data_IF_634080747163
#
_entry.id   IF_634080747163
#
_cell.length_a   1.000
_cell.length_b   1.000
_cell.length_c   1.000
_cell.angle_alpha   90.00
_cell.angle_beta   90.00
_cell.angle_gamma   90.00
#
_symmetry.space_group_name_H-M   'P 1'
#
loop_
_entity.id
_entity.type
_entity.pdbx_description
1 polymer ?
#
# COMPACT_ATOMS: atom_id res chain seq x y z
N UNK A 1 9.89 31.28 -19.71
CA UNK A 1 8.57 31.27 -20.14
C UNK A 1 7.26 31.66 -18.98
N UNK A 2 6.34 32.96 -19.32
CA UNK A 2 5.60 32.97 -18.57
C UNK A 2 5.09 31.79 -17.93
N UNK A 3 4.32 31.95 -16.24
CA UNK A 3 3.54 31.11 -16.07
C UNK A 3 2.04 31.02 -16.53
N UNK A 4 1.43 29.50 -16.55
CA UNK A 4 0.56 30.12 -17.18
C UNK A 4 -0.68 28.92 -16.11
N UNK A 5 -1.35 28.87 -15.12
CA UNK A 5 -1.79 28.20 -14.17
C UNK A 5 -3.23 27.63 -14.40
N UNK A 6 -3.42 26.71 -14.79
CA UNK A 6 -4.87 26.12 -14.66
C UNK A 6 -5.80 25.43 -13.22
N UNK A 7 -6.49 26.28 -12.61
CA UNK A 7 -7.10 25.55 -11.88
C UNK A 7 -9.13 25.14 -11.97
N UNK A 8 -8.79 24.13 -10.70
CA UNK A 8 -10.18 23.20 -11.37
C UNK A 8 -10.84 22.62 -9.72
N UNK A 9 -11.68 23.39 -9.55
CA UNK A 9 -12.60 22.98 -8.49
C UNK A 9 -13.33 21.72 -8.19
N UNK A 10 -13.05 20.96 -7.74
CA UNK A 10 -13.85 19.70 -7.71
C UNK A 10 -15.36 19.69 -6.62
N UNK A 11 -16.32 19.32 -7.09
CA UNK A 11 -17.58 19.54 -6.16
C UNK A 11 -17.43 18.31 -5.81
N UNK A 12 -17.22 17.31 -5.81
CA UNK A 12 -17.49 15.54 -5.36
C UNK A 12 -18.81 15.33 -4.93
N UNK A 13 -19.63 15.69 -5.90
CA UNK A 13 -21.29 15.42 -5.43
C UNK A 13 -21.40 16.61 -4.60
N UNK A 14 -21.90 15.91 -3.80
CA UNK A 14 -22.30 16.67 -2.70
C UNK A 14 -20.62 17.09 -1.49
N UNK A 15 -20.34 15.91 -0.92
CA UNK A 15 -18.82 15.92 -0.53
C UNK A 15 -17.56 17.42 -0.21
N UNK A 16 -17.51 18.18 -1.37
CA UNK A 16 -17.48 19.37 -1.07
C UNK A 16 -18.00 20.68 -1.04
N UNK A 17 -19.28 20.26 -2.40
CA UNK A 17 -19.99 21.32 -2.62
C UNK A 17 -21.34 21.68 -1.45
N UNK A 18 -21.14 20.72 -0.67
CA UNK A 18 -22.46 20.59 0.61
C UNK A 18 -22.04 21.99 1.32
N UNK A 19 -20.89 21.86 1.52
CA UNK A 19 -20.05 22.73 2.86
C UNK A 19 -18.61 23.83 2.24
N UNK A 20 -18.73 23.87 0.98
CA UNK A 20 -17.81 24.67 0.25
C UNK A 20 -18.33 25.30 -0.83
N UNK A 21 -18.52 26.59 -0.80
CA UNK A 21 -18.80 27.36 -2.02
C UNK A 21 -17.67 27.28 -3.20
N UNK A 22 -18.06 26.64 -3.73
CA UNK A 22 -16.72 26.28 -4.91
C UNK A 22 -17.10 27.22 -5.80
N UNK A 23 -17.76 27.77 -6.29
CA UNK A 23 -18.47 28.62 -7.39
C UNK A 23 -17.25 30.05 -7.05
N UNK A 24 -17.96 30.59 -5.49
CA UNK A 24 -16.55 31.74 -4.75
C UNK A 24 -15.42 31.06 -5.22
N UNK A 25 -15.03 30.00 -4.63
CA UNK A 25 -13.46 29.54 -4.71
C UNK A 25 -12.65 29.40 -6.42
N UNK A 26 -13.63 29.45 -7.07
CA UNK A 26 -13.43 29.85 -8.73
C UNK A 26 -13.26 30.76 -9.37
N UNK A 27 -14.16 31.92 -8.23
CA UNK A 27 -13.91 33.34 -9.13
C UNK A 27 -12.65 33.56 -8.48
N UNK A 28 -12.46 33.87 -7.00
CA UNK A 28 -11.26 33.89 -6.39
C UNK A 28 -10.17 33.10 -7.53
N UNK A 29 -10.32 32.28 -7.83
CA UNK A 29 -8.70 31.95 -8.12
C UNK A 29 -8.66 32.81 -9.47
N UNK A 30 -9.63 32.70 -10.67
CA UNK A 30 -9.40 33.56 -11.28
C UNK A 30 -9.11 35.29 -11.18
N UNK A 31 -9.08 35.79 -10.29
CA UNK A 31 -8.61 36.90 -10.58
C UNK A 31 -6.96 36.78 -9.13
N UNK A 32 -6.08 35.59 -9.33
CA UNK A 32 -4.99 35.40 -8.44
C UNK A 32 -3.74 35.49 -9.92
N UNK A 33 -2.36 35.64 -9.49
CA UNK A 33 -1.69 36.07 -10.63
C UNK A 33 -1.04 34.79 -11.70
N UNK A 34 -0.72 34.77 -12.26
CA UNK A 34 -0.67 33.40 -13.30
C UNK A 34 -1.83 32.76 -13.99
N UNK A 35 -3.09 32.53 -13.06
CA UNK A 35 -4.10 32.04 -13.37
C UNK A 35 -4.78 32.35 -14.88
N UNK A 36 -4.57 31.43 -15.78
CA UNK A 36 -5.17 31.69 -17.21
C UNK A 36 -6.33 31.47 -17.16
N UNK A 37 -7.08 30.55 -16.57
CA UNK A 37 -8.76 29.54 -16.29
C UNK A 37 -8.28 29.11 -15.37
N UNK A 38 -9.70 29.37 -14.45
CA UNK A 38 -9.92 28.24 -13.82
C UNK A 38 -11.73 27.93 -13.98
N UNK A 39 -11.69 26.48 -13.68
CA UNK A 39 -13.16 26.13 -13.67
C UNK A 39 -13.42 24.92 -12.59
N UNK A 40 -14.60 24.72 -12.56
CA UNK A 40 -15.51 24.15 -11.48
C UNK A 40 -16.04 22.82 -12.13
N UNK A 41 -16.19 21.21 -11.47
CA UNK A 41 -16.94 20.36 -12.00
C UNK A 41 -17.19 19.49 -11.33
N UNK A 42 -18.32 18.52 -11.11
CA UNK A 42 -18.67 17.83 -10.41
C UNK A 42 -18.00 16.77 -9.79
N UNK A 43 -17.00 15.93 -10.60
CA UNK A 43 -16.68 15.34 -10.64
C UNK A 43 -14.93 15.18 -11.49
N UNK A 44 -13.88 16.06 -10.92
CA UNK A 44 -12.52 16.26 -11.62
C UNK A 44 -11.61 14.95 -12.02
N UNK A 45 -12.16 14.50 -11.29
CA UNK A 45 -11.65 12.98 -11.90
C UNK A 45 -12.09 11.40 -12.66
N UNK A 46 -13.15 12.14 -13.09
CA UNK A 46 -14.10 11.20 -13.86
C UNK A 46 -13.39 11.72 -15.00
N UNK A 47 -13.56 11.23 -16.16
CA UNK A 47 -13.11 10.98 -17.72
C UNK A 47 -13.07 12.41 -17.74
N UNK A 48 -14.97 13.10 -18.20
CA UNK A 48 -14.99 14.38 -18.51
C UNK A 48 -14.28 15.12 -17.89
N UNK A 49 -14.08 15.03 -16.28
CA UNK A 49 -13.63 15.65 -15.54
C UNK A 49 -11.78 16.10 -15.91
N UNK A 50 -11.15 14.93 -16.82
CA UNK A 50 -9.73 14.57 -16.43
C UNK A 50 -9.78 15.18 -17.78
N UNK A 51 -10.10 15.28 -18.78
CA UNK A 51 -10.61 15.93 -20.89
C UNK A 51 -10.70 17.27 -20.44
N UNK A 52 -11.28 17.55 -19.54
CA UNK A 52 -11.08 19.25 -19.50
C UNK A 52 -9.65 19.53 -19.04
N UNK A 53 -9.14 19.43 -18.14
CA UNK A 53 -8.00 19.37 -17.87
C UNK A 53 -6.86 18.96 -19.15
N UNK A 54 -6.58 18.13 -19.71
CA UNK A 54 -6.49 18.01 -21.21
C UNK A 54 -6.48 19.02 -22.15
N UNK A 55 -7.58 19.02 -22.34
CA UNK A 55 -7.84 20.04 -23.36
C UNK A 55 -7.34 21.61 -23.17
N UNK A 56 -7.91 22.35 -21.69
CA UNK A 56 -7.23 23.07 -21.78
C UNK A 56 -5.63 22.92 -21.63
N UNK A 57 -5.15 22.54 -21.44
CA UNK A 57 -3.76 22.53 -21.23
C UNK A 57 -3.32 22.45 -22.58
N UNK A 58 -3.91 22.11 -23.69
CA UNK A 58 -3.88 21.66 -24.94
C UNK A 58 -3.98 23.20 -25.71
N UNK A 59 -4.81 23.93 -25.44
CA UNK A 59 -5.35 24.77 -26.00
C UNK A 59 -5.02 26.21 -25.75
N UNK A 60 -4.63 26.08 -24.20
CA UNK A 60 -4.44 27.83 -23.71
C UNK A 60 -3.09 27.42 -23.39
N UNK A 61 -2.20 26.52 -23.51
CA UNK A 61 -0.63 25.96 -23.38
C UNK A 61 -0.25 26.35 -22.26
N UNK A 62 -1.31 25.78 -21.12
CA UNK A 62 -1.15 25.54 -19.74
C UNK A 62 -0.09 25.12 -19.12
N UNK A 63 1.43 25.87 -18.49
CA UNK A 63 2.14 25.03 -17.68
C UNK A 63 2.26 24.68 -16.47
N UNK A 64 1.23 24.93 -16.20
CA UNK A 64 1.39 24.69 -14.51
C UNK A 64 -0.61 24.26 -13.98
N UNK A 65 -0.88 23.00 -13.78
CA UNK A 65 -2.07 23.16 -13.10
C UNK A 65 -2.27 22.45 -11.38
N UNK A 66 -3.37 23.10 -11.03
CA UNK A 66 -3.43 23.33 -9.86
C UNK A 66 -5.22 22.42 -9.56
N UNK A 67 -5.46 21.23 -9.21
CA UNK A 67 -6.58 21.13 -8.59
C UNK A 67 -7.14 21.21 -7.33
N UNK A 68 -8.01 21.32 -7.35
CA UNK A 68 -8.87 21.95 -5.89
C UNK A 68 -9.56 20.48 -5.59
N UNK A 69 -9.39 19.58 -5.12
CA UNK A 69 -10.19 18.14 -4.34
C UNK A 69 -9.78 17.36 -3.16
N UNK A 70 -9.76 16.34 -3.30
CA UNK A 70 -9.34 15.39 -2.33
C UNK A 70 -7.94 15.37 -1.87
N UNK A 71 -7.73 14.26 -1.09
CA UNK A 71 -5.89 14.44 -1.01
C UNK A 71 -5.58 13.87 -1.62
N UNK A 72 -3.86 14.37 -1.82
CA UNK A 72 -3.20 13.70 -3.27
C UNK A 72 -3.04 12.02 -3.02
N UNK A 73 -2.86 11.58 -1.75
CA UNK A 73 -2.74 10.05 -1.29
C UNK A 73 -3.57 9.37 -2.26
N UNK A 74 -4.79 10.09 -2.73
CA UNK A 74 -5.94 9.00 -3.34
C UNK A 74 -5.61 9.16 -5.05
N UNK A 75 -5.51 11.10 -5.35
CA UNK A 75 -5.30 10.94 -6.71
C UNK A 75 -4.68 12.11 -7.41
N UNK A 76 -3.44 12.12 -6.89
CA UNK A 76 -2.26 12.70 -7.32
C UNK A 76 -2.01 12.04 -8.64
N UNK A 77 -1.60 11.20 -8.55
CA UNK A 77 -1.12 10.07 -9.93
C UNK A 77 -2.29 10.40 -10.85
N UNK A 78 -3.51 10.32 -10.60
CA UNK A 78 -4.45 9.96 -11.39
C UNK A 78 -4.27 11.67 -12.46
N UNK A 79 -4.35 12.85 -11.41
CA UNK A 79 -4.28 13.95 -12.21
C UNK A 79 -2.65 14.09 -12.90
N UNK A 80 -1.76 13.52 -12.15
CA UNK A 80 -0.48 13.64 -12.27
C UNK A 80 -0.28 13.05 -14.12
N UNK A 81 -0.86 11.65 -14.30
CA UNK A 81 -0.96 11.30 -15.50
C UNK A 81 -1.88 11.99 -16.47
N UNK A 82 -2.94 12.62 -16.45
CA UNK A 82 -3.62 13.39 -17.31
C UNK A 82 -3.29 14.55 -17.58
N UNK A 83 -2.31 15.34 -16.72
CA UNK A 83 -1.31 16.14 -17.20
C UNK A 83 -0.11 16.21 -18.59
N UNK A 84 0.42 14.48 -18.00
CA UNK A 84 1.38 13.48 -18.83
C UNK A 84 1.06 13.79 -20.07
N UNK A 85 -0.21 13.11 -19.89
CA UNK A 85 -0.96 12.81 -21.50
C UNK A 85 -1.19 13.59 -22.33
N UNK A 86 -1.20 15.16 -21.88
CA UNK A 86 -1.55 16.36 -22.35
C UNK A 86 -0.04 17.06 -22.59
N UNK A 87 0.74 16.29 -22.53
CA UNK A 87 2.08 16.96 -22.83
C UNK A 87 2.67 17.79 -21.50
N UNK A 88 2.17 17.78 -20.21
CA UNK A 88 2.55 18.68 -19.38
C UNK A 88 3.34 17.47 -18.53
N UNK A 89 4.99 17.90 -17.92
CA UNK A 89 5.53 17.40 -16.97
C UNK A 89 4.18 17.37 -15.81
N UNK A 90 4.44 16.07 -15.12
CA UNK A 90 3.86 15.87 -14.40
C UNK A 90 4.09 16.30 -12.70
N UNK A 91 5.09 16.63 -12.78
CA UNK A 91 5.70 17.34 -11.31
C UNK A 91 5.48 18.95 -11.44
N UNK A 92 4.90 19.51 -12.76
CA UNK A 92 3.99 21.07 -12.62
C UNK A 92 2.59 20.86 -12.33
N UNK A 93 2.47 19.96 -11.70
CA UNK A 93 0.97 19.87 -11.21
C UNK A 93 0.57 20.28 -9.37
N UNK A 94 0.02 20.57 -9.00
CA UNK A 94 -0.50 20.43 -7.60
C UNK A 94 -1.82 20.33 -6.98
N UNK A 95 -1.95 19.48 -6.02
CA UNK A 95 -3.29 19.92 -5.41
C UNK A 95 -3.34 20.05 -4.28
N UNK A 96 -4.62 20.71 -4.17
CA UNK A 96 -4.90 21.26 -2.99
C UNK A 96 -6.40 20.79 -2.51
N UNK A 97 -5.82 19.72 -1.22
CA UNK A 97 -7.00 19.27 -0.56
C UNK A 97 -8.27 20.05 0.18
N UNK A 98 -9.31 20.63 -0.15
CA UNK A 98 -10.08 20.66 -0.05
C UNK A 98 -11.55 20.01 0.50
N UNK A 99 -11.14 18.35 0.89
CA UNK A 99 -12.21 17.37 1.23
C UNK A 99 -11.90 17.10 2.85
N UNK A 100 -11.05 16.49 2.87
CA UNK A 100 -10.35 16.42 3.82
C UNK A 100 -10.22 17.01 4.61
N UNK A 101 -9.69 17.87 4.57
CA UNK A 101 -8.87 18.96 5.30
C UNK A 101 -9.89 19.67 5.24
N UNK A 102 -11.22 20.26 4.90
CA UNK A 102 -11.90 20.97 4.76
C UNK A 102 -13.32 20.70 4.78
N UNK A 103 -13.77 20.30 3.50
CA UNK A 103 -15.27 20.16 3.61
C UNK A 103 -15.95 19.16 4.49
N UNK A 104 -15.08 18.25 4.37
CA UNK A 104 -15.64 17.10 5.51
C UNK A 104 -15.22 17.43 6.96
N UNK A 105 -15.30 18.49 7.48
CA UNK A 105 -14.18 18.52 9.18
C UNK A 105 -14.65 20.39 9.61
N UNK A 106 -15.34 20.91 8.63
CA UNK A 106 -15.69 21.87 8.95
C UNK A 106 -17.69 22.09 9.14
N UNK A 107 -18.31 22.52 9.62
CA UNK A 107 -19.45 22.32 10.13
C UNK A 107 -20.34 24.02 9.26
N UNK A 108 -19.66 25.03 9.21
CA UNK A 108 -19.90 26.37 8.90
C UNK A 108 -19.10 26.53 7.19
N UNK A 109 -20.09 26.51 6.52
CA UNK A 109 -19.73 26.91 5.32
C UNK A 109 -19.10 28.01 4.93
N UNK A 110 -19.48 29.27 5.60
CA UNK A 110 -18.21 30.69 4.99
C UNK A 110 -17.24 30.31 5.60
N UNK A 111 -16.92 29.84 6.83
CA UNK A 111 -15.43 29.10 7.57
C UNK A 111 -14.33 28.31 6.75
N UNK A 112 -15.29 27.53 6.06
CA UNK A 112 -14.76 25.98 4.95
C UNK A 112 -14.76 26.77 3.98
N UNK A 113 -15.16 27.94 3.15
CA UNK A 113 -15.49 28.33 1.73
C UNK A 113 -13.72 29.32 1.89
N UNK A 114 -13.52 30.37 2.81
CA UNK A 114 -12.34 30.84 3.38
C UNK A 114 -11.10 29.94 3.19
N UNK A 115 -11.63 29.03 4.00
CA UNK A 115 -10.60 27.78 3.90
C UNK A 115 -9.69 27.59 3.08
N UNK A 116 -10.71 27.18 2.28
CA UNK A 116 -10.74 27.07 0.57
C UNK A 116 -10.48 27.30 -0.13
N UNK A 117 -10.73 28.75 -0.25
CA UNK A 117 -10.03 29.76 -0.47
C UNK A 117 -8.11 30.02 -0.65
N UNK A 118 -7.86 30.04 0.83
CA UNK A 118 -6.72 30.15 1.33
C UNK A 118 -5.99 28.90 0.57
N UNK A 119 -6.37 27.82 1.10
CA UNK A 119 -5.57 26.54 0.36
C UNK A 119 -5.16 26.48 -1.36
N UNK A 120 -6.50 26.84 -1.66
CA UNK A 120 -6.30 27.27 -3.35
C UNK A 120 -5.12 28.45 -3.62
N UNK A 121 -5.30 29.18 -3.03
CA UNK A 121 -4.26 30.43 -3.17
C UNK A 121 -2.66 30.11 -2.68
N UNK A 122 -2.37 29.49 -1.93
CA UNK A 122 -1.05 28.76 -1.24
C UNK A 122 -0.72 27.91 -2.05
N UNK A 123 -1.82 27.20 -2.96
CA UNK A 123 -1.50 25.78 -3.86
C UNK A 123 -0.91 26.86 -5.70
N UNK A 124 -2.07 27.60 -5.86
CA UNK A 124 -1.25 28.45 -6.76
C UNK A 124 0.32 29.40 -6.79
N UNK A 125 0.58 29.73 -5.69
CA UNK A 125 1.51 30.49 -5.65
C UNK A 125 2.51 29.51 -5.30
N UNK A 126 2.41 28.23 -4.71
CA UNK A 126 3.20 27.30 -4.84
C UNK A 126 3.93 26.68 -6.77
N UNK A 127 2.56 26.34 -6.76
CA UNK A 127 3.12 26.06 -8.23
C UNK A 127 3.48 26.83 -9.30
N UNK A 128 3.55 28.10 -9.05
CA UNK A 128 4.39 28.78 -10.19
C UNK A 128 6.17 28.77 -9.85
N UNK A 129 6.57 27.98 -8.66
CA UNK A 129 7.79 27.87 -8.18
C UNK A 129 7.82 26.91 -8.58
N UNK A 130 7.27 25.47 -8.67
CA UNK A 130 7.21 24.09 -9.29
C UNK A 130 8.33 24.06 -10.60
N UNK A 131 9.55 22.99 -11.02
CA UNK A 131 10.39 23.05 -11.96
C UNK A 131 10.04 21.40 -12.23
N UNK A 132 10.13 21.41 -13.76
CA UNK A 132 9.91 19.90 -14.25
C UNK A 132 10.90 18.97 -13.98
N UNK A 133 10.54 17.96 -13.14
CA UNK A 133 11.65 16.77 -12.51
C UNK A 133 11.30 15.61 -13.88
N UNK A 134 12.39 14.58 -13.93
CA UNK A 134 12.93 13.39 -14.65
C UNK A 134 12.46 11.90 -13.89
N UNK A 135 11.88 11.04 -14.02
CA UNK A 135 11.75 10.16 -13.35
C UNK A 135 12.48 9.41 -13.82
N UNK A 136 13.51 8.88 -12.65
CA UNK A 136 14.61 7.97 -12.36
C UNK A 136 14.57 6.70 -12.81
N UNK A 137 14.71 6.06 -13.84
CA UNK A 137 14.57 4.40 -14.07
C UNK A 137 15.47 3.71 -13.26
N UNK A 138 15.43 3.00 -12.36
CA UNK A 138 16.25 2.36 -12.04
C UNK A 138 16.18 0.63 -11.67
N UNK A 139 17.21 -0.58 -11.99
CA UNK A 139 17.23 -2.04 -12.27
C UNK A 139 16.59 -1.77 -10.72
N UNK A 140 15.58 -3.51 -10.91
CA UNK A 140 15.11 -3.95 -9.95
C UNK A 140 15.84 -4.92 -9.57
N UNK A 141 15.78 -5.45 -7.94
CA UNK A 141 15.68 -6.89 -8.17
C UNK A 141 14.60 -7.59 -7.50
N UNK A 142 14.51 -8.85 -8.99
CA UNK A 142 13.14 -9.82 -9.46
C UNK A 142 12.88 -10.88 -8.12
N UNK A 143 13.81 -10.99 -7.60
CA UNK A 143 13.35 -11.95 -5.95
C UNK A 143 12.59 -11.18 -4.93
N UNK A 144 11.79 -11.95 -4.42
CA UNK A 144 10.86 -11.22 -3.25
C UNK A 144 11.29 -12.13 -2.24
N UNK A 145 11.04 -11.20 -0.87
CA UNK A 145 10.83 -11.58 0.40
C UNK A 145 9.60 -11.56 0.97
N UNK A 146 9.38 -12.90 1.40
CA UNK A 146 7.91 -12.83 1.65
C UNK A 146 8.36 -13.26 4.02
N UNK A 147 7.30 -12.66 4.65
CA UNK A 147 7.49 -12.09 5.95
C UNK A 147 6.59 -13.00 6.50
N UNK A 148 6.61 -14.49 7.31
CA UNK A 148 5.50 -15.50 7.63
C UNK A 148 4.93 -16.24 6.38
N UNK A 149 5.35 -17.82 7.28
CA UNK A 149 5.30 -19.05 6.60
C UNK A 149 3.75 -19.50 6.69
N UNK A 150 2.58 -18.67 7.11
CA UNK A 150 1.32 -19.07 7.35
C UNK A 150 0.66 -19.31 5.89
N UNK A 151 -0.95 -19.62 5.85
CA UNK A 151 -1.17 -19.97 4.27
C UNK A 151 -1.17 -18.90 3.62
N UNK A 152 -1.21 -17.43 3.93
CA UNK A 152 -1.15 -16.48 3.30
C UNK A 152 0.45 -16.36 2.56
N UNK A 153 1.35 -16.29 3.04
CA UNK A 153 2.59 -16.56 2.30
C UNK A 153 3.25 -17.87 1.85
N UNK A 154 2.41 -18.97 2.31
CA UNK A 154 2.77 -20.06 1.67
C UNK A 154 2.09 -19.94 0.12
N UNK A 155 0.98 -19.41 0.25
CA UNK A 155 0.35 -18.81 -0.75
C UNK A 155 0.70 -18.00 -2.28
N UNK A 156 1.33 -16.88 -1.55
CA UNK A 156 2.13 -16.25 -2.45
C UNK A 156 3.54 -16.14 -2.42
N UNK A 157 3.76 -17.71 -1.96
CA UNK A 157 6.04 -18.25 -2.41
C UNK A 157 5.34 -18.79 -3.13
N UNK A 158 4.40 -19.88 -3.49
CA UNK A 158 4.16 -20.70 -4.42
C UNK A 158 3.62 -19.87 -5.73
N UNK A 159 3.05 -19.08 -5.75
CA UNK A 159 1.89 -18.39 -6.72
C UNK A 159 3.50 -17.94 -7.45
N UNK A 160 4.05 -16.92 -6.58
CA UNK A 160 5.33 -16.10 -7.38
C UNK A 160 6.46 -17.06 -7.80
N UNK A 161 6.63 -18.01 -6.93
CA UNK A 161 7.42 -19.60 -7.39
C UNK A 161 7.26 -19.77 -9.29
N UNK A 162 6.02 -20.53 -9.06
CA UNK A 162 5.24 -21.10 -9.77
C UNK A 162 5.47 -20.19 -11.61
N UNK A 163 5.23 -18.83 -10.92
CA UNK A 163 5.41 -17.44 -12.47
C UNK A 163 7.18 -17.87 -12.59
N UNK A 164 7.95 -18.23 -12.03
CA UNK A 164 9.11 -18.32 -12.54
C UNK A 164 10.16 -17.40 -11.88
N UNK A 165 10.36 -16.74 -10.64
CA UNK A 165 10.45 -15.67 -10.27
C UNK A 165 11.30 -16.42 -8.60
N UNK A 166 12.46 -16.00 -8.03
CA UNK A 166 12.92 -16.33 -7.17
C UNK A 166 12.09 -15.80 -5.59
N UNK A 167 12.58 -16.69 -4.54
CA UNK A 167 11.43 -15.99 -3.29
C UNK A 167 11.76 -16.96 -2.36
N UNK A 168 12.19 -15.51 -1.33
CA UNK A 168 12.63 -15.95 0.11
C UNK A 168 11.27 -16.07 1.06
N UNK A 169 11.39 -17.02 1.53
CA UNK A 169 10.52 -17.47 2.42
C UNK A 169 10.42 -17.47 4.18
N UNK A 170 10.95 -16.66 5.09
CA UNK A 170 11.33 -16.27 6.10
C UNK A 170 10.11 -16.50 7.15
N UNK A 171 10.04 -17.85 8.26
CA UNK A 171 9.12 -17.87 9.35
C UNK A 171 10.11 -18.26 10.50
N UNK A 172 9.10 -17.79 11.18
CA UNK A 172 9.97 -17.35 13.00
C UNK A 172 9.57 -18.49 13.29
N UNK A 173 9.26 -19.29 13.34
CA UNK A 173 9.02 -20.91 14.46
C UNK A 173 9.85 -21.29 13.47
N UNK A 174 10.18 -22.60 14.04
CA UNK A 174 10.90 -24.30 13.38
C UNK A 174 9.71 -24.69 12.03
N UNK A 175 8.54 -24.45 12.22
CA UNK A 175 7.48 -24.90 11.00
C UNK A 175 6.92 -23.94 10.35
N UNK A 176 6.77 -24.28 9.12
CA UNK A 176 5.27 -23.23 8.12
C UNK A 176 4.02 -23.97 8.68
N UNK A 177 2.89 -23.35 8.36
CA UNK A 177 2.01 -23.38 8.36
C UNK A 177 0.84 -22.27 9.46
N UNK A 178 1.28 -21.53 10.17
CA UNK A 178 1.20 -20.60 10.87
C UNK A 178 -0.17 -21.09 12.09
N UNK A 179 -1.03 -20.45 11.89
CA UNK A 179 -2.60 -20.66 12.76
C UNK A 179 -3.41 -21.59 11.89
N UNK A 180 -3.65 -21.71 11.22
CA UNK A 180 -4.13 -23.10 10.26
C UNK A 180 -3.84 -24.23 10.66
N UNK A 181 -2.26 -24.54 10.76
CA UNK A 181 -2.04 -25.60 11.34
C UNK A 181 -2.21 -26.62 11.93
N UNK A 182 -2.84 -25.33 13.60
CA UNK A 182 -2.99 -25.64 14.90
C UNK A 182 -4.91 -25.78 14.94
N UNK A 183 -5.41 -25.65 13.88
CA UNK A 183 -6.77 -25.65 13.29
C UNK A 183 -7.19 -27.21 13.44
N UNK A 184 -8.32 -27.83 13.74
CA UNK A 184 -9.21 -29.20 13.41
C UNK A 184 -9.59 -28.91 11.67
N UNK A 185 -10.64 -28.02 12.05
CA UNK A 185 -11.40 -28.13 11.16
C UNK A 185 -11.86 -26.22 10.42
N UNK A 186 -11.87 -25.74 9.02
CA UNK A 186 -12.03 -24.73 8.66
C UNK A 186 -13.66 -24.38 8.15
N UNK A 187 -14.11 -23.68 8.55
CA UNK A 187 -15.79 -23.44 7.79
C UNK A 187 -15.29 -22.54 6.35
N UNK A 188 -16.36 -22.66 5.31
CA UNK A 188 -17.27 -23.39 5.92
C UNK A 188 -17.45 -24.80 5.78
N UNK A 189 -16.76 -25.33 4.79
CA UNK A 189 -16.46 -26.93 4.09
C UNK A 189 -16.52 -27.97 5.50
N UNK A 190 -15.60 -27.92 6.54
CA UNK A 190 -15.62 -28.46 8.18
C UNK A 190 -14.64 -29.23 7.51
N UNK A 191 -13.75 -29.02 6.30
CA UNK A 191 -12.49 -29.72 6.12
C UNK A 191 -11.50 -29.76 7.22
N UNK A 192 -10.68 -30.55 7.34
CA UNK A 192 -9.54 -30.65 7.79
C UNK A 192 -8.43 -29.73 7.27
N UNK A 193 -8.13 -28.90 8.23
CA UNK A 193 -7.06 -28.08 8.00
C UNK A 193 -5.70 -28.41 7.33
N UNK A 194 -5.29 -29.54 7.56
CA UNK A 194 -4.22 -30.27 7.65
C UNK A 194 -4.44 -31.14 5.80
N UNK A 195 -5.31 -31.56 5.63
CA UNK A 195 -5.96 -31.73 4.59
C UNK A 195 -5.30 -30.99 3.52
N UNK A 196 -6.25 -29.54 3.66
CA UNK A 196 -5.72 -28.44 2.44
C UNK A 196 -3.97 -27.97 2.69
N UNK A 197 -3.71 -27.66 3.76
CA UNK A 197 -2.15 -27.24 4.62
C UNK A 197 -1.19 -27.86 3.70
N UNK A 198 -1.35 -28.76 4.83
CA UNK A 198 0.22 -29.87 4.59
C UNK A 198 0.76 -29.97 3.47
N UNK A 199 -0.16 -30.05 1.77
CA UNK A 199 0.38 -30.31 0.80
C UNK A 199 0.97 -28.99 0.50
N UNK A 200 0.17 -28.02 0.55
CA UNK A 200 1.27 -26.46 0.18
C UNK A 200 2.44 -26.22 0.88
N UNK A 201 2.68 -26.99 2.28
CA UNK A 201 4.10 -27.18 3.16
C UNK A 201 4.83 -27.77 2.12
N UNK A 202 4.24 -28.75 2.26
CA UNK A 202 5.08 -29.63 1.05
C UNK A 202 5.90 -29.42 -0.34
N UNK A 203 4.81 -29.02 -0.89
CA UNK A 203 4.98 -27.97 -2.25
C UNK A 203 6.22 -26.72 -1.76
N UNK A 204 5.51 -25.95 -1.03
CA UNK A 204 7.33 -24.87 -0.69
C UNK A 204 8.44 -25.34 -0.06
N UNK A 205 8.33 -26.41 0.32
CA UNK A 205 9.69 -27.14 1.03
C UNK A 205 10.60 -27.98 -0.11
N UNK A 206 10.02 -28.24 -1.68
CA UNK A 206 10.52 -28.87 -2.30
C UNK A 206 10.63 -27.27 -3.31
N UNK A 207 9.95 -26.56 -3.50
CA UNK A 207 10.37 -26.11 -4.69
C UNK A 207 11.74 -25.23 -4.95
N UNK A 208 12.07 -25.36 -5.88
CA UNK A 208 13.60 -25.06 -6.74
C UNK A 208 13.66 -23.46 -6.48
N UNK A 209 12.72 -22.76 -6.82
CA UNK A 209 12.50 -20.75 -6.48
C UNK A 209 12.34 -20.49 -5.38
N UNK A 210 11.54 -21.42 -4.30
CA UNK A 210 11.50 -21.05 -2.88
C UNK A 210 12.59 -21.60 -1.94
N UNK A 211 13.20 -19.94 -1.46
CA UNK A 211 14.27 -20.15 -0.34
C UNK A 211 13.40 -19.84 1.02
N UNK A 212 13.22 -21.06 1.70
CA UNK A 212 12.25 -21.73 2.52
C UNK A 212 13.32 -21.46 4.17
N UNK A 213 13.63 -19.83 4.68
CA UNK A 213 14.43 -19.82 5.75
C UNK A 213 13.43 -19.96 7.42
N UNK A 214 13.12 -21.30 7.52
CA UNK A 214 12.35 -20.93 8.81
C UNK A 214 13.12 -21.37 9.94
N UNK A 215 12.55 -20.92 11.22
CA UNK A 215 13.27 -20.77 12.25
C UNK A 215 14.18 -19.49 12.43
N UNK A 216 13.71 -18.18 11.43
CA UNK A 216 14.40 -16.83 11.24
C UNK A 216 13.65 -15.98 10.85
N UNK A 217 14.26 -14.34 11.32
CA UNK A 217 13.51 -13.89 11.44
C UNK A 217 14.27 -12.26 10.69
N UNK A 218 13.63 -11.66 10.38
CA UNK A 218 13.96 -10.45 9.33
C UNK A 218 14.30 -9.54 11.07
N UNK A 219 15.56 -8.49 10.97
CA UNK A 219 15.70 -8.28 12.11
C UNK A 219 16.42 -6.36 11.59
N UNK A 220 16.52 -6.66 10.19
CA UNK A 220 16.08 -5.47 9.88
C UNK A 220 16.32 -5.12 8.36
N UNK A 221 15.43 -4.18 7.81
CA UNK A 221 14.94 -4.11 6.26
C UNK A 221 15.24 -2.51 6.01
N UNK A 222 15.89 -2.37 4.91
CA UNK A 222 16.97 -1.04 4.36
C UNK A 222 16.93 -1.16 2.68
N UNK A 223 17.23 0.20 2.02
CA UNK A 223 16.89 0.47 0.81
C UNK A 223 15.23 1.23 0.65
N UNK A 224 15.49 0.75 -0.90
CA UNK A 224 13.84 1.44 -1.13
C UNK A 224 13.32 0.30 -2.55
N UNK A 225 12.14 0.79 -2.90
CA UNK A 225 11.53 0.14 -3.97
C UNK A 225 11.78 -1.06 -4.82
N UNK A 226 12.10 -2.12 -4.89
CA UNK A 226 12.85 -2.78 -5.82
C UNK A 226 14.09 -3.06 -5.60
N UNK A 227 14.96 -2.17 -5.10
CA UNK A 227 16.09 -2.58 -3.82
C UNK A 227 16.77 -2.51 -2.81
N UNK A 228 15.89 -3.49 -2.03
CA UNK A 228 16.09 -3.98 -0.52
C UNK A 228 17.18 -4.46 -0.02
N UNK A 229 17.74 -4.21 0.82
CA UNK A 229 19.16 -5.12 1.76
C UNK A 229 18.21 -5.36 2.88
N UNK A 230 18.15 -6.91 2.82
CA UNK A 230 17.80 -7.51 4.29
C UNK A 230 18.34 -8.28 5.10
N UNK A 231 18.63 -8.30 6.34
CA UNK A 231 19.02 -8.60 7.09
C UNK A 231 18.26 -10.03 7.75
N UNK A 232 18.55 -10.89 7.91
CA UNK A 232 18.03 -12.40 8.27
C UNK A 232 18.86 -13.05 9.38
N UNK A 233 18.58 -13.10 10.79
CA UNK A 233 18.96 -13.59 11.71
C UNK A 233 18.40 -15.21 11.67
N UNK A 234 18.94 -16.14 11.33
CA UNK A 234 18.84 -17.52 11.09
C UNK A 234 19.00 -18.05 12.63
N UNK A 235 18.30 -18.85 13.69
CA UNK A 235 18.05 -18.99 15.22
C UNK A 235 19.07 -20.29 15.09
N UNK A 236 19.57 -20.29 15.95
CA UNK A 236 20.59 -21.91 15.93
C UNK A 236 19.41 -22.67 16.25
N UNK A 237 18.96 -23.77 15.39
CA UNK A 237 18.34 -24.79 16.24
C UNK A 237 19.18 -26.01 16.65
N UNK A 238 20.33 -25.80 17.00
CA UNK A 238 21.28 -26.63 17.79
C UNK A 238 21.48 -28.22 17.27
N UNK A 239 20.94 -28.55 16.17
CA UNK A 239 20.81 -30.02 15.10
C UNK A 239 21.49 -29.42 13.76
N UNK A 240 22.47 -30.62 13.45
CA UNK A 240 22.41 -30.75 11.74
C UNK A 240 21.18 -31.26 11.20
N UNK A 241 20.63 -29.89 10.82
CA UNK A 241 19.69 -30.48 9.44
C UNK A 241 20.01 -31.31 8.99
N UNK A 242 20.84 -31.31 8.06
CA UNK A 242 21.45 -31.92 6.42
C UNK A 242 21.32 -33.67 7.30
N UNK A 243 21.77 -33.38 8.54
CA UNK A 243 21.38 -35.40 9.26
C UNK A 243 20.25 -35.51 10.05
N UNK A 244 19.67 -34.32 10.43
CA UNK A 244 18.48 -35.01 11.31
C UNK A 244 17.17 -35.77 10.40
N UNK A 245 17.11 -36.34 10.53
CA UNK A 245 16.30 -37.66 10.03
C UNK A 245 14.48 -37.39 10.58
N UNK A 246 14.58 -36.37 11.17
CA UNK A 246 13.21 -36.56 12.35
C UNK A 246 12.61 -37.72 12.92
N UNK A 247 12.98 -38.31 13.16
CA UNK A 247 12.51 -39.67 13.61
C UNK A 247 11.96 -39.52 14.98
N UNK A 248 12.63 -38.57 16.04
CA UNK A 248 11.90 -38.31 17.56
C UNK A 248 12.28 -38.86 18.26
N UNK A 249 13.30 -40.05 18.37
CA UNK A 249 14.32 -40.99 19.60
C UNK A 249 14.60 -39.77 20.38
N UNK A 250 15.53 -38.84 19.67
CA UNK A 250 16.03 -37.09 20.45
C UNK A 250 15.05 -36.75 21.38
N UNK A 251 13.55 -37.16 21.61
CA UNK A 251 12.45 -36.67 22.40
C UNK A 251 12.31 -37.69 22.93
N UNK A 252 11.99 -38.68 22.84
CA UNK A 252 11.67 -39.59 23.95
C UNK A 252 12.88 -39.84 25.05
N UNK A 253 13.78 -39.64 24.50
CA UNK A 253 15.11 -39.90 25.48
C UNK A 253 15.41 -38.36 25.89
N UNK A 254 15.33 -37.78 26.09
CA UNK A 254 15.75 -36.22 26.47
C UNK A 254 14.89 -35.89 27.93
N UNK A 255 15.93 -36.47 28.89
CA UNK A 255 15.51 -36.22 30.86
C UNK A 255 15.44 -34.88 30.63
N UNK A 256 15.04 -33.75 30.28
CA UNK A 256 13.94 -32.61 30.19
C UNK A 256 13.15 -32.66 30.69
N UNK A 257 12.55 -32.32 32.04
CA UNK A 257 11.04 -31.63 31.95
C UNK A 257 10.51 -31.05 31.19
N UNK A 258 9.27 -31.32 30.25
CA UNK A 258 8.42 -30.60 29.56
C UNK A 258 8.02 -29.74 30.40
N UNK A 259 8.23 -27.86 29.77
CA UNK A 259 7.89 -27.17 30.59
C UNK A 259 7.01 -26.31 29.04
N UNK A 260 5.83 -26.07 29.39
CA UNK A 260 4.89 -26.67 30.03
C UNK A 260 4.39 -28.24 29.76
N UNK A 261 4.05 -28.96 31.00
CA UNK A 261 4.25 -30.45 30.98
C UNK A 261 2.53 -30.27 30.31
N UNK A 262 1.99 -29.24 29.56
CA UNK A 262 0.25 -29.48 29.61
C UNK A 262 0.56 -28.45 28.60
N UNK A 263 -0.28 -28.70 27.26
CA UNK A 263 -0.83 -27.80 26.25
C UNK A 263 -2.21 -27.04 26.83
N UNK A 264 -2.98 -25.72 27.20
CA UNK A 264 -4.13 -25.48 27.48
C UNK A 264 -4.38 -24.73 26.31
N UNK A 265 -5.04 -25.43 25.32
CA UNK A 265 -5.82 -24.38 24.92
C UNK A 265 -7.19 -23.86 25.10
N UNK A 266 -7.40 -22.23 25.27
CA UNK A 266 -8.53 -21.26 25.81
C UNK A 266 -9.06 -20.58 25.25
N UNK A 267 -10.51 -20.33 25.72
CA UNK A 267 -10.97 -19.68 25.05
C UNK A 267 -11.92 -18.76 25.74
N UNK A 268 -10.87 -17.50 26.05
CA UNK A 268 -11.12 -16.59 27.16
C UNK A 268 -10.62 -16.95 28.73
N UNK A 269 -11.34 -17.23 29.67
CA UNK A 269 -11.05 -18.24 30.91
C UNK A 269 -11.47 -19.78 31.29
N UNK A 270 -11.92 -20.17 29.59
CA UNK A 270 -12.52 -21.17 29.23
C UNK A 270 -11.54 -22.67 28.84
N UNK A 271 -11.45 -23.06 29.58
CA UNK A 271 -10.37 -24.81 28.89
C UNK A 271 -10.79 -25.33 27.68
N UNK A 272 -11.15 -25.23 26.63
CA UNK A 272 -11.11 -26.19 25.69
C UNK A 272 -10.79 -27.46 25.26
N UNK A 273 -9.21 -27.43 25.89
CA UNK A 273 -8.82 -28.76 25.06
C UNK A 273 -7.75 -28.67 26.26
N UNK A 274 -7.24 -29.76 26.87
CA UNK A 274 -6.03 -29.89 27.77
C UNK A 274 -5.41 -31.05 27.25
N UNK A 275 -4.16 -31.05 26.70
CA UNK A 275 -3.42 -32.17 25.75
C UNK A 275 -2.05 -32.06 26.68
N UNK A 276 -1.88 -33.46 27.24
CA UNK A 276 -0.57 -34.66 27.74
C UNK A 276 0.56 -34.50 27.10
#
# INVERSE_FOLDING_TARGET
>A
MSVKIGVYICHCGSNIANTVDVGEVRNLALKLPNVTIARDYKFMCSDPGQELIKNDIKELKLNRVVVASCSPLMHEKTFQKACESAGLNRYLFHMANIREHCSWVHNNKKVATEKAKALVNAAIRRVAFLEALELKRMKMNPATLIIGGGIAGIQAALEIAESGNEVYLVEREPSIGGKMAILDKTFPTLDCSACILTPKMVNVGQHENIHLLSYSEVTEVSGSNGNFKIKILRKPPYIDEDKCTGCGLCYECCPSIRIPKRRIIKLGDKILKELK
#
